data_IF_168407839212
#
_entry.id   IF_168407839212
#
_cell.length_a   1.000
_cell.length_b   1.000
_cell.length_c   1.000
_cell.angle_alpha   90.00
_cell.angle_beta   90.00
_cell.angle_gamma   90.00
#
_symmetry.space_group_name_H-M   'P 1'
#
loop_
_entity.id
_entity.type
_entity.pdbx_description
1 polymer ?
#
# COMPACT_ATOMS: atom_id res chain seq x y z
N UNK A 1 53.38 51.83 5.20
CA UNK A 1 53.63 51.19 6.48
C UNK A 1 52.21 51.31 7.00
N UNK A 2 51.01 50.29 6.87
CA UNK A 2 51.20 49.33 7.54
C UNK A 2 50.44 49.57 8.93
N UNK A 3 48.75 49.28 8.72
CA UNK A 3 47.62 47.79 9.09
C UNK A 3 47.48 48.64 10.83
N UNK A 4 46.54 48.40 11.41
CA UNK A 4 45.24 47.85 10.75
C UNK A 4 44.18 47.85 12.35
N UNK A 5 42.95 47.62 12.25
CA UNK A 5 41.63 46.96 12.46
C UNK A 5 40.60 47.91 12.95
N UNK A 6 39.21 46.72 12.57
CA UNK A 6 38.59 46.74 13.15
C UNK A 6 37.32 47.62 13.71
N UNK A 7 35.90 47.61 13.16
CA UNK A 7 35.11 46.50 12.73
C UNK A 7 33.70 46.25 13.17
N UNK A 8 32.86 45.50 12.21
CA UNK A 8 31.62 45.08 12.30
C UNK A 8 30.60 45.31 10.77
N UNK A 9 30.94 44.92 10.03
CA UNK A 9 30.12 44.83 8.90
C UNK A 9 28.96 43.56 9.38
N UNK A 10 28.06 43.77 9.37
CA UNK A 10 27.05 42.83 9.37
C UNK A 10 26.80 40.80 8.45
N UNK A 11 27.06 40.00 9.03
CA UNK A 11 27.10 39.24 8.31
C UNK A 11 25.56 38.56 8.36
N UNK A 12 24.80 38.79 7.43
CA UNK A 12 23.84 37.95 7.11
C UNK A 12 23.95 36.41 6.83
N UNK A 13 23.33 35.44 7.88
CA UNK A 13 23.47 33.87 8.05
C UNK A 13 22.46 33.46 7.16
N UNK A 14 22.59 32.74 5.75
CA UNK A 14 21.38 31.78 5.19
C UNK A 14 20.71 30.86 6.05
N UNK A 15 19.87 30.91 6.62
CA UNK A 15 19.30 29.84 6.71
C UNK A 15 18.83 28.55 5.74
N UNK A 16 19.54 27.74 5.92
CA UNK A 16 19.48 26.77 4.89
C UNK A 16 18.70 25.35 4.94
N UNK A 17 17.46 25.96 4.89
CA UNK A 17 16.69 24.76 5.32
C UNK A 17 16.49 23.72 5.09
N UNK A 18 17.35 22.91 5.33
CA UNK A 18 17.42 21.25 4.89
C UNK A 18 16.44 20.77 4.56
N UNK A 19 15.09 21.03 4.17
CA UNK A 19 13.99 20.11 3.56
C UNK A 19 14.09 18.85 3.17
N UNK A 20 15.05 17.90 4.37
CA UNK A 20 14.99 16.42 4.39
C UNK A 20 13.66 16.15 3.97
N UNK A 21 12.92 16.12 2.85
CA UNK A 21 12.10 15.31 2.41
C UNK A 21 11.54 13.75 2.85
N UNK A 22 11.10 13.61 4.11
CA UNK A 22 10.64 12.50 5.19
C UNK A 22 10.63 11.31 4.00
N UNK A 23 11.06 10.83 2.73
CA UNK A 23 10.52 9.76 2.36
C UNK A 23 10.35 8.67 3.47
N UNK A 24 8.90 8.49 3.73
CA UNK A 24 9.25 7.27 4.79
C UNK A 24 9.09 5.89 4.04
N UNK A 25 10.75 5.49 4.22
CA UNK A 25 11.15 4.15 4.03
C UNK A 25 11.29 3.24 5.26
N UNK A 26 9.65 2.95 5.24
CA UNK A 26 9.98 1.87 6.08
C UNK A 26 9.71 0.59 5.20
N UNK A 27 11.01 0.22 5.30
CA UNK A 27 10.87 -1.39 5.18
C UNK A 27 9.90 -2.05 6.47
N UNK A 28 8.94 -2.68 5.63
CA UNK A 28 8.23 -3.68 6.35
C UNK A 28 9.22 -4.89 6.48
N UNK A 29 8.87 -5.53 7.78
CA UNK A 29 10.04 -6.54 8.29
C UNK A 29 9.10 -8.03 7.26
N UNK A 30 9.02 -8.13 6.01
CA UNK A 30 9.29 -9.30 5.28
C UNK A 30 10.28 -10.17 5.34
N UNK A 31 9.73 -11.97 5.91
CA UNK A 31 11.08 -12.33 6.21
C UNK A 31 12.58 -12.68 5.13
N UNK A 32 11.94 -12.56 3.76
CA UNK A 32 13.07 -12.41 2.52
C UNK A 32 13.49 -10.89 2.14
N UNK A 33 12.51 -9.98 2.57
CA UNK A 33 12.58 -8.87 1.86
C UNK A 33 11.73 -8.55 0.62
N UNK A 34 10.87 -9.68 0.28
CA UNK A 34 10.71 -10.01 -1.31
C UNK A 34 8.63 -10.22 -0.53
N UNK A 35 8.33 -9.31 -1.72
CA UNK A 35 6.67 -9.73 -1.68
C UNK A 35 6.42 -11.00 -1.91
N UNK A 36 6.70 -12.03 -2.27
CA UNK A 36 6.31 -13.39 -2.44
C UNK A 36 6.31 -14.07 -1.25
N UNK A 37 6.89 -13.56 -0.35
CA UNK A 37 6.81 -13.77 1.07
C UNK A 37 5.14 -13.55 1.52
N UNK A 38 3.94 -12.86 0.92
CA UNK A 38 3.25 -12.86 0.77
C UNK A 38 2.01 -13.71 0.40
N UNK A 39 2.46 -14.68 -0.41
CA UNK A 39 1.76 -15.59 -0.88
C UNK A 39 0.56 -16.29 0.41
N UNK A 40 -0.33 -16.20 -0.44
CA UNK A 40 -1.84 -17.34 0.66
C UNK A 40 -2.77 -15.99 0.80
N UNK A 41 -3.68 -16.36 1.83
CA UNK A 41 -4.94 -16.08 1.70
C UNK A 41 -4.68 -14.94 3.01
N UNK A 42 -5.57 -13.79 3.23
CA UNK A 42 -5.43 -12.85 3.77
C UNK A 42 -6.57 -12.11 4.08
N UNK A 43 -7.00 -12.46 5.33
CA UNK A 43 -8.54 -11.70 5.61
C UNK A 43 -8.73 -10.69 6.32
N UNK A 44 -9.62 -9.86 5.84
CA UNK A 44 -9.25 -8.33 6.73
C UNK A 44 -9.92 -8.74 8.27
N UNK A 45 -9.03 -7.45 9.21
CA UNK A 45 -9.45 -7.29 10.58
C UNK A 45 -10.33 -6.05 11.05
N UNK A 46 -11.07 -5.82 10.59
CA UNK A 46 -11.89 -4.46 10.51
C UNK A 46 -11.55 -3.80 12.03
N UNK A 47 -11.32 -4.67 13.28
CA UNK A 47 -11.51 -3.90 14.80
C UNK A 47 -9.79 -3.54 14.74
N UNK A 48 -9.02 -3.85 13.71
CA UNK A 48 -7.83 -3.35 14.02
C UNK A 48 -7.51 -2.44 12.72
N UNK A 49 -8.58 -2.61 12.30
CA UNK A 49 -8.32 -1.22 10.89
C UNK A 49 -8.51 0.00 11.11
N UNK A 50 -7.80 1.14 10.55
CA UNK A 50 -8.32 2.32 10.85
C UNK A 50 -7.99 3.42 9.66
N UNK A 51 -8.76 4.42 9.31
CA UNK A 51 -8.47 5.19 8.24
C UNK A 51 -8.05 4.77 6.79
N UNK A 52 -6.49 5.17 6.36
CA UNK A 52 -5.78 4.24 5.69
C UNK A 52 -5.09 2.73 5.27
N UNK A 53 -4.95 2.69 6.68
CA UNK A 53 -4.82 1.07 7.42
C UNK A 53 -5.80 -0.03 7.52
N UNK A 54 -5.51 -0.44 6.58
CA UNK A 54 -5.55 -1.98 6.77
C UNK A 54 -4.98 -2.53 7.04
N UNK A 55 -5.84 -3.78 8.12
CA UNK A 55 -5.00 -4.90 8.88
C UNK A 55 -5.41 -6.20 8.50
N UNK A 56 -4.79 -7.30 8.44
CA UNK A 56 -5.28 -8.65 7.61
C UNK A 56 -4.65 -9.61 8.53
N UNK A 57 -5.18 -10.59 8.69
CA UNK A 57 -4.16 -12.28 9.20
C UNK A 57 -4.60 -13.11 8.03
N UNK A 58 -3.48 -14.45 7.82
CA UNK A 58 -3.73 -15.01 7.30
C UNK A 58 -4.85 -15.92 7.58
N UNK A 59 -5.75 -16.61 6.82
CA UNK A 59 -6.66 -17.92 6.59
C UNK A 59 -6.57 -18.41 8.02
N UNK A 60 -5.84 -19.08 8.18
CA UNK A 60 -5.34 -20.14 9.51
C UNK A 60 -5.53 -19.13 10.64
N UNK A 61 -5.77 -18.19 10.89
CA UNK A 61 -6.33 -16.99 12.13
C UNK A 61 -7.41 -18.01 12.57
N UNK A 62 -7.52 -18.24 13.82
CA UNK A 62 -9.41 -18.52 14.24
C UNK A 62 -10.03 -17.36 14.28
N UNK A 63 -10.73 -17.34 13.10
CA UNK A 63 -11.23 -15.61 13.16
C UNK A 63 -12.99 -16.01 14.24
N UNK A 64 -13.63 -14.92 14.60
CA UNK A 64 -14.85 -15.39 15.00
C UNK A 64 -15.70 -15.64 13.62
N UNK A 65 -16.82 -16.78 13.63
CA UNK A 65 -17.94 -17.67 12.56
C UNK A 65 -18.49 -15.94 11.77
N UNK A 66 -18.67 -15.70 10.72
CA UNK A 66 -19.37 -14.77 10.18
C UNK A 66 -20.22 -15.53 8.78
N UNK A 67 -21.57 -15.13 8.62
CA UNK A 67 -22.95 -16.08 7.72
C UNK A 67 -22.29 -15.13 6.35
N UNK A 68 -21.45 -14.30 6.66
CA UNK A 68 -21.39 -13.31 4.72
C UNK A 68 -19.62 -13.40 4.69
N UNK A 69 -18.91 -14.32 5.37
CA UNK A 69 -17.53 -14.44 5.54
C UNK A 69 -17.05 -13.17 5.64
N UNK A 70 -15.67 -13.16 5.28
CA UNK A 70 -14.67 -12.04 5.59
C UNK A 70 -13.98 -11.34 4.16
N UNK A 71 -13.94 -10.08 3.79
CA UNK A 71 -13.66 -9.57 2.77
C UNK A 71 -12.44 -9.86 3.27
N UNK A 72 -11.34 -9.65 2.16
CA UNK A 72 -10.07 -9.89 1.84
C UNK A 72 -9.13 -10.03 0.44
N UNK A 73 -8.22 -10.56 0.02
CA UNK A 73 -7.88 -10.90 -1.03
C UNK A 73 -6.77 -12.35 -0.91
N UNK A 74 -6.31 -12.79 -1.79
CA UNK A 74 -5.29 -14.00 -1.93
C UNK A 74 -4.08 -13.63 -3.12
N UNK A 75 -3.21 -13.72 -2.77
CA UNK A 75 -1.62 -13.67 -3.56
C UNK A 75 -1.51 -14.93 -4.17
N UNK A 76 -1.15 -15.01 -4.97
CA UNK A 76 -0.82 -16.50 -5.98
C UNK A 76 0.87 -16.37 -6.83
N UNK A 77 1.37 -17.17 -6.54
CA UNK A 77 2.28 -16.95 -7.79
C UNK A 77 2.12 -17.12 -9.22
N UNK A 78 3.40 -16.20 -9.89
CA UNK A 78 2.82 -15.71 -11.12
C UNK A 78 2.01 -14.31 -11.42
N UNK A 79 1.56 -13.65 -10.36
CA UNK A 79 1.29 -12.46 -10.31
C UNK A 79 -0.22 -12.47 -10.32
N UNK A 80 -0.70 -13.48 -9.94
CA UNK A 80 -2.05 -13.84 -9.53
C UNK A 80 -2.60 -13.55 -8.86
N UNK A 81 -4.01 -12.38 -8.61
CA UNK A 81 -4.97 -12.21 -7.73
C UNK A 81 -5.96 -12.56 -7.47
N UNK A 82 -6.63 -12.37 -6.00
CA UNK A 82 -8.24 -12.70 -6.19
C UNK A 82 -8.71 -11.83 -5.06
N UNK A 83 -9.61 -10.71 -5.19
CA UNK A 83 -9.81 -9.87 -3.97
C UNK A 83 -11.57 -10.52 -3.52
N UNK A 84 -11.67 -10.64 -2.21
CA UNK A 84 -13.12 -11.36 -1.93
C UNK A 84 -13.32 -10.14 -0.85
N UNK A 85 -14.93 -9.66 -1.51
CA UNK A 85 -15.95 -8.87 -1.09
C UNK A 85 -17.13 -9.04 -0.58
N UNK A 86 -17.78 -8.28 0.52
CA UNK A 86 -19.02 -8.86 0.89
C UNK A 86 -20.15 -8.53 -0.04
N UNK A 87 -20.50 -9.40 -0.52
CA UNK A 87 -21.84 -9.43 -1.86
C UNK A 87 -23.12 -8.76 -1.14
N UNK A 88 -23.66 -8.04 -1.45
CA UNK A 88 -25.43 -7.22 -1.19
C UNK A 88 -26.11 -8.52 -0.31
N UNK A 89 -25.97 -9.75 -1.35
CA UNK A 89 -26.67 -10.99 -0.52
C UNK A 89 -26.41 -11.66 0.23
N UNK A 90 -25.13 -10.98 1.07
CA UNK A 90 -24.49 -11.67 2.37
C UNK A 90 -23.45 -12.74 1.94
N UNK A 91 -23.35 -13.08 0.82
CA UNK A 91 -21.95 -13.79 0.33
C UNK A 91 -20.52 -13.55 0.25
N UNK A 92 -19.46 -14.35 -0.09
CA UNK A 92 -18.37 -13.62 -0.60
C UNK A 92 -18.91 -13.50 -2.26
N UNK A 93 -17.93 -12.47 -2.84
CA UNK A 93 -17.60 -12.84 -4.22
C UNK A 93 -16.12 -12.50 -4.25
N UNK A 94 -16.04 -13.52 -5.27
CA UNK A 94 -14.03 -13.68 -5.78
C UNK A 94 -14.09 -12.97 -6.97
N UNK A 95 -13.12 -11.88 -6.82
CA UNK A 95 -12.91 -11.04 -8.15
C UNK A 95 -11.14 -11.30 -8.34
N UNK A 96 -11.20 -12.09 -9.44
CA UNK A 96 -9.75 -12.45 -10.40
C UNK A 96 -9.10 -10.77 -10.55
N UNK A 97 -8.03 -11.01 -10.56
CA UNK A 97 -6.93 -10.19 -11.03
C UNK A 97 -5.21 -10.11 -11.41
N UNK A 98 -4.80 -9.46 -11.52
CA UNK A 98 -3.36 -9.85 -11.58
C UNK A 98 -2.17 -9.01 -10.20
N UNK A 99 -1.22 -9.48 -9.87
CA UNK A 99 -0.63 -8.38 -9.10
C UNK A 99 0.82 -8.31 -9.66
N UNK A 100 1.57 -7.23 -9.30
CA UNK A 100 3.38 -7.04 -9.63
C UNK A 100 3.87 -6.43 -8.92
N UNK A 101 5.07 -6.38 -8.36
CA UNK A 101 5.70 -5.52 -7.77
C UNK A 101 6.21 -4.15 -8.01
N UNK A 102 6.22 -2.87 -7.90
CA UNK A 102 6.79 -1.55 -8.21
C UNK A 102 7.99 -1.83 -8.10
N UNK A 103 8.56 -0.69 -8.87
CA UNK A 103 10.42 -0.88 -8.42
C UNK A 103 10.02 -0.01 -6.97
N UNK A 104 9.19 0.77 -6.31
CA UNK A 104 8.97 0.69 -4.96
C UNK A 104 8.98 -0.14 -3.42
N UNK A 105 8.76 -1.03 -4.25
CA UNK A 105 8.17 -2.40 -3.39
C UNK A 105 6.78 -2.47 -3.32
N UNK A 106 6.04 -2.14 -3.75
CA UNK A 106 5.05 -1.90 -3.63
C UNK A 106 4.07 -2.89 -4.67
N UNK A 107 2.34 -3.63 -4.41
CA UNK A 107 2.71 -4.26 -4.77
C UNK A 107 0.96 -3.38 -6.04
N UNK A 108 1.60 -3.50 -7.11
CA UNK A 108 0.57 -2.81 -8.10
C UNK A 108 -0.57 -3.65 -8.44
N UNK A 109 -2.24 -3.84 -8.23
CA UNK A 109 -3.02 -4.74 -8.66
C UNK A 109 -3.98 -4.17 -9.79
N UNK A 110 -4.37 -5.22 -10.68
CA UNK A 110 -5.00 -5.23 -11.69
C UNK A 110 -6.32 -6.14 -11.48
N UNK A 111 -7.88 -5.45 -11.80
CA UNK A 111 -8.81 -5.67 -11.89
C UNK A 111 -9.92 -6.02 -12.93
N UNK A 112 -9.42 -6.15 -14.22
CA UNK A 112 -10.07 -6.64 -15.51
C UNK A 112 -11.83 -6.47 -15.65
N UNK A 113 -11.82 -7.13 -14.62
CA UNK A 113 -13.78 -7.92 -14.87
C UNK A 113 -14.72 -7.14 -13.81
N UNK A 114 -14.43 -5.83 -13.67
CA UNK A 114 -15.45 -5.02 -13.63
C UNK A 114 -15.60 -3.99 -14.46
N UNK A 115 -17.29 -3.59 -14.42
CA UNK A 115 -17.74 -2.64 -15.47
C UNK A 115 -18.35 -1.59 -14.44
N UNK A 116 -18.11 -0.25 -14.54
CA UNK A 116 -17.18 0.14 -14.90
C UNK A 116 -15.43 -0.28 -14.74
N UNK A 117 -14.42 -1.15 -15.09
CA UNK A 117 -13.20 -0.95 -14.92
C UNK A 117 -12.85 -0.28 -13.45
N UNK A 118 -12.54 -0.93 -12.32
CA UNK A 118 -11.99 -0.03 -11.34
C UNK A 118 -10.24 0.25 -11.70
N UNK A 119 -10.03 1.35 -11.58
CA UNK A 119 -8.50 2.23 -11.61
C UNK A 119 -7.52 1.00 -10.98
N UNK A 120 -6.03 0.21 -11.48
CA UNK A 120 -5.01 -0.11 -11.09
C UNK A 120 -4.98 0.56 -9.58
N UNK A 121 -4.80 -0.33 -8.52
CA UNK A 121 -4.29 0.79 -7.70
C UNK A 121 -3.14 0.05 -6.59
N UNK A 122 -2.21 0.50 -5.77
CA UNK A 122 -1.24 0.10 -5.31
C UNK A 122 -1.59 -0.02 -4.08
N UNK A 123 -0.73 -0.89 -3.17
CA UNK A 123 -1.08 -1.22 -1.66
C UNK A 123 0.29 -1.38 -1.29
N UNK A 124 0.79 -0.72 -0.14
CA UNK A 124 1.58 -0.05 0.44
C UNK A 124 2.08 -1.14 1.79
N UNK A 125 3.20 -1.94 1.80
CA UNK A 125 3.24 -3.21 3.07
C UNK A 125 3.83 -2.21 4.32
N UNK A 126 3.06 -1.75 5.39
CA UNK A 126 3.57 -0.95 6.36
C UNK A 126 4.03 -2.38 7.37
N UNK A 127 3.30 -3.30 7.38
CA UNK A 127 4.50 -4.14 8.43
C UNK A 127 3.57 -5.11 7.94
N UNK A 128 5.20 -6.73 8.58
CA UNK A 128 4.28 -7.99 8.41
C UNK A 128 5.15 -8.60 9.59
N UNK A 129 4.31 -8.96 10.74
CA UNK A 129 4.85 -9.55 11.66
C UNK A 129 3.70 -10.64 12.55
N UNK A 130 4.02 -11.92 12.76
CA UNK A 130 3.27 -12.92 13.81
C UNK A 130 2.09 -12.66 12.92
N UNK A 131 2.52 -13.16 11.79
CA UNK A 131 0.89 -13.62 10.70
C UNK A 131 0.02 -12.14 10.99
N UNK A 132 0.48 -10.82 11.32
CA UNK A 132 0.01 -9.75 10.99
C UNK A 132 0.08 -9.25 10.06
N UNK A 133 -0.83 -8.71 8.85
CA UNK A 133 -0.21 -8.12 7.75
C UNK A 133 -1.15 -6.86 8.09
N UNK A 134 -0.26 -5.53 7.54
CA UNK A 134 -0.40 -4.02 7.64
C UNK A 134 -0.45 -3.75 6.36
N UNK A 135 -1.57 -2.67 5.80
CA UNK A 135 -1.33 -2.42 4.20
C UNK A 135 -1.74 -1.05 4.28
N UNK A 136 -1.43 -0.48 3.28
CA UNK A 136 -2.16 1.06 2.77
C UNK A 136 -2.60 1.02 1.55
N UNK A 137 -3.90 1.21 1.21
CA UNK A 137 -4.12 1.44 0.05
C UNK A 137 -4.15 3.08 -1.04
N UNK A 138 -3.22 2.89 -1.54
CA UNK A 138 -2.51 4.25 -2.16
C UNK A 138 -3.96 4.16 -3.27
N UNK A 139 -4.52 5.47 -3.99
CA UNK A 139 -5.55 5.99 -4.79
C UNK A 139 -4.39 5.35 -6.09
N UNK A 140 -5.61 4.75 -6.82
CA UNK A 140 -5.25 4.17 -8.12
C UNK A 140 -4.81 5.23 -9.14
N UNK A 141 -4.27 5.24 -10.43
CA UNK A 141 -3.96 5.95 -11.22
C UNK A 141 -5.95 6.45 -12.46
N UNK A 142 -6.29 7.26 -12.26
CA UNK A 142 -8.05 7.17 -12.79
C UNK A 142 -7.81 6.46 -14.11
N UNK A 143 -8.74 5.35 -14.31
CA UNK A 143 -8.79 4.44 -15.30
C UNK A 143 -9.50 5.52 -16.79
N UNK A 144 -8.98 6.82 -16.45
CA UNK A 144 -9.98 8.11 -17.51
C UNK A 144 -8.44 8.98 -18.04
N UNK A 145 -7.46 8.42 -19.01
CA UNK A 145 -7.18 9.15 -19.75
C UNK A 145 -7.70 8.40 -20.98
N UNK A 146 -8.28 7.96 -21.71
CA UNK A 146 -8.70 7.43 -22.69
C UNK A 146 -9.72 8.39 -23.38
N UNK A 147 -9.49 9.52 -24.63
CA UNK A 147 -10.33 10.26 -25.33
C UNK A 147 -10.87 11.46 -24.95
N UNK A 148 -10.28 12.81 -24.70
CA UNK A 148 -10.30 13.28 -26.29
C UNK A 148 -9.44 14.63 -26.48
N UNK A 149 -8.55 14.37 -27.15
CA UNK A 149 -8.18 15.57 -28.30
C UNK A 149 -9.33 16.45 -28.89
N UNK A 150 -9.31 17.86 -28.45
CA UNK A 150 -9.03 18.68 -29.73
C UNK A 150 -7.70 18.92 -30.35
#
# INVERSE_FOLDING_TARGET
MLVLKNLCSLAIAPLLLLDTACQPNHPADLPSGNLEALHGTWLLLPESSRADTLVFRRNTYRFKYRRSGRPGFRLRPAGQFTRFDVAPGGGLLAQDGTWTQTTTGRLLIHLPELAPAEPDYELEVLSYRQGVLKLRRLRGRPAVEVLRQP
#
